data_IF_351234431584
#
_entry.id   IF_351234431584
#
_cell.length_a   1.000
_cell.length_b   1.000
_cell.length_c   1.000
_cell.angle_alpha   90.00
_cell.angle_beta   90.00
_cell.angle_gamma   90.00
#
_symmetry.space_group_name_H-M   'P 1'
#
loop_
_entity.id
_entity.type
_entity.pdbx_description
1 polymer ?
#
# COMPACT_ATOMS: atom_id res chain seq x y z
N UNK A 1 10.57 -28.48 0.09
CA UNK A 1 9.77 -27.46 0.86
C UNK A 1 9.84 -27.44 2.63
N UNK A 2 10.82 -27.88 2.94
CA UNK A 2 10.63 -28.01 4.11
C UNK A 2 12.04 -26.73 5.37
N UNK A 3 12.90 -26.61 4.40
CA UNK A 3 13.89 -26.09 5.10
C UNK A 3 13.73 -24.23 5.02
N UNK A 4 12.79 -24.10 4.28
CA UNK A 4 12.72 -22.37 4.43
C UNK A 4 11.69 -21.98 5.11
N UNK A 5 10.97 -22.93 6.09
CA UNK A 5 10.26 -22.38 7.23
C UNK A 5 11.20 -22.32 8.43
N UNK A 6 11.80 -22.95 8.55
CA UNK A 6 12.77 -23.03 9.66
C UNK A 6 13.43 -21.25 9.85
N UNK A 7 14.33 -21.14 8.83
CA UNK A 7 15.29 -19.80 8.91
C UNK A 7 14.34 -18.20 9.10
N UNK A 8 12.58 -18.46 8.94
CA UNK A 8 12.08 -17.47 8.97
C UNK A 8 11.39 -17.62 10.66
N UNK A 9 11.86 -18.85 11.17
CA UNK A 9 11.22 -19.16 13.01
C UNK A 9 12.40 -18.16 13.92
N UNK A 10 14.08 -18.33 13.03
CA UNK A 10 14.86 -18.40 13.65
C UNK A 10 15.73 -17.04 13.78
N UNK A 11 14.75 -16.30 12.70
CA UNK A 11 14.85 -14.86 12.67
C UNK A 11 14.21 -13.78 13.93
N UNK A 12 13.29 -14.10 14.23
CA UNK A 12 12.94 -13.73 15.26
C UNK A 12 13.02 -13.69 16.82
N UNK A 13 13.62 -14.67 16.75
CA UNK A 13 14.15 -15.16 18.06
C UNK A 13 15.26 -14.32 18.97
N UNK A 14 16.06 -13.64 17.73
CA UNK A 14 18.02 -13.23 18.00
C UNK A 14 17.47 -11.71 18.37
N UNK A 15 16.65 -10.85 18.24
CA UNK A 15 16.43 -9.54 17.40
C UNK A 15 16.39 -8.81 19.40
N UNK A 16 17.00 -9.51 20.38
CA UNK A 16 16.89 -9.30 21.56
C UNK A 16 18.19 -8.64 22.45
N UNK A 17 19.64 -8.88 21.63
CA UNK A 17 20.54 -8.75 22.36
C UNK A 17 21.31 -7.60 21.40
N UNK A 18 21.88 -6.65 21.96
CA UNK A 18 22.87 -6.05 21.36
C UNK A 18 22.73 -4.82 20.41
N UNK A 19 22.32 -3.38 20.66
CA UNK A 19 23.30 -2.63 22.08
C UNK A 19 24.85 -2.49 21.38
N UNK A 20 25.12 -1.07 20.92
CA UNK A 20 26.33 -0.35 21.06
C UNK A 20 26.53 0.28 19.56
N UNK A 21 27.13 1.47 19.96
CA UNK A 21 28.05 2.52 19.18
C UNK A 21 28.58 2.14 18.15
N UNK A 22 28.67 2.92 16.93
CA UNK A 22 29.84 4.31 16.89
C UNK A 22 29.53 4.61 14.98
N UNK A 23 29.93 6.01 15.04
CA UNK A 23 29.89 7.43 14.43
C UNK A 23 31.15 6.92 13.45
N UNK A 24 30.28 8.08 12.11
CA UNK A 24 31.27 7.70 10.89
C UNK A 24 30.56 8.73 9.38
N UNK A 25 30.93 9.74 9.47
CA UNK A 25 30.48 10.85 8.84
C UNK A 25 31.43 10.74 7.13
N UNK A 26 30.84 10.72 5.73
CA UNK A 26 31.61 11.34 5.26
C UNK A 26 31.09 10.86 3.80
N UNK A 27 31.24 11.57 2.87
CA UNK A 27 30.83 12.91 1.94
C UNK A 27 31.13 12.92 0.65
N UNK A 28 30.01 13.63 -0.52
CA UNK A 28 30.21 14.48 -1.47
C UNK A 28 30.56 13.86 -2.68
N UNK A 29 29.75 14.10 -3.95
CA UNK A 29 29.57 14.58 -4.90
C UNK A 29 29.17 13.67 -6.05
N UNK A 30 28.32 14.76 -6.90
CA UNK A 30 27.45 14.48 -8.21
C UNK A 30 28.98 14.77 -9.18
N UNK A 31 28.25 14.54 -10.89
CA UNK A 31 28.02 15.17 -11.64
C UNK A 31 26.99 15.20 -12.76
N UNK A 32 26.66 16.05 -13.45
CA UNK A 32 25.25 15.87 -13.87
C UNK A 32 26.60 15.96 -15.38
N UNK A 33 25.85 15.25 -16.80
CA UNK A 33 25.59 15.84 -17.79
C UNK A 33 25.37 14.87 -18.82
N UNK A 34 24.05 15.40 -19.54
CA UNK A 34 23.01 15.71 -20.94
C UNK A 34 23.05 14.18 -22.02
N UNK A 35 21.91 13.88 -22.14
CA UNK A 35 21.35 14.57 -23.32
C UNK A 35 21.64 13.19 -24.67
N UNK A 36 20.81 12.34 -25.05
CA UNK A 36 20.71 11.71 -26.41
C UNK A 36 19.72 10.50 -26.63
N UNK A 37 18.62 10.55 -27.46
CA UNK A 37 17.59 9.88 -27.85
C UNK A 37 18.15 8.72 -28.57
N UNK A 38 17.05 7.60 -28.26
CA UNK A 38 16.77 6.37 -28.80
C UNK A 38 15.64 5.69 -28.19
N UNK A 39 14.54 5.36 -29.45
CA UNK A 39 13.48 4.47 -28.75
C UNK A 39 13.44 2.93 -28.14
N UNK A 40 12.85 2.34 -27.68
CA UNK A 40 12.25 1.35 -27.54
C UNK A 40 13.07 0.05 -26.49
N UNK A 41 12.86 -0.97 -25.72
CA UNK A 41 12.92 -2.43 -25.62
C UNK A 41 11.84 -2.80 -24.45
N UNK A 42 10.98 -3.23 -24.22
CA UNK A 42 10.78 -3.72 -23.16
C UNK A 42 11.21 -4.86 -22.46
N UNK A 43 11.87 -4.77 -20.96
CA UNK A 43 12.68 -5.27 -20.60
C UNK A 43 11.92 -4.84 -18.81
N UNK A 44 11.38 -7.13 -18.97
CA UNK A 44 10.84 -6.57 -17.14
C UNK A 44 12.12 -6.90 -16.35
N UNK A 45 12.37 -6.01 -15.33
CA UNK A 45 13.52 -5.84 -14.55
C UNK A 45 13.17 -6.48 -13.65
N UNK A 46 13.16 -7.86 -12.84
CA UNK A 46 12.97 -8.14 -12.13
C UNK A 46 14.32 -8.18 -11.08
N UNK A 47 13.93 -7.04 -10.10
CA UNK A 47 14.41 -6.48 -9.15
C UNK A 47 13.70 -5.97 -7.97
N UNK A 48 13.27 -6.42 -6.74
CA UNK A 48 12.80 -6.26 -5.78
C UNK A 48 12.95 -7.38 -5.02
N UNK A 49 14.04 -8.54 -5.09
CA UNK A 49 13.97 -9.14 -3.77
C UNK A 49 15.01 -8.68 -2.81
N UNK A 50 14.30 -8.42 -1.55
CA UNK A 50 14.72 -7.56 -0.44
C UNK A 50 16.48 -9.02 -0.03
N UNK A 51 17.80 -8.20 -0.80
CA UNK A 51 18.38 -8.72 0.28
C UNK A 51 19.05 -8.27 1.43
N UNK A 52 18.90 -9.44 2.57
CA UNK A 52 19.26 -9.09 3.83
C UNK A 52 20.98 -9.19 3.69
N UNK A 53 21.92 -7.95 3.90
CA UNK A 53 22.98 -7.79 3.98
C UNK A 53 22.82 -6.40 3.99
N UNK A 54 23.10 -5.84 5.40
CA UNK A 54 23.40 -4.74 6.31
C UNK A 54 22.71 -3.29 5.79
N UNK A 55 21.94 -3.51 5.14
CA UNK A 55 21.21 -2.31 4.23
C UNK A 55 19.86 -2.35 4.90
N UNK A 56 19.43 -1.00 5.47
CA UNK A 56 17.94 -0.93 5.67
C UNK A 56 17.16 -1.23 4.67
N UNK A 57 16.03 -1.61 5.00
CA UNK A 57 15.01 -2.09 4.36
C UNK A 57 14.20 -1.00 4.05
N UNK A 58 13.90 -0.32 3.01
CA UNK A 58 12.80 0.36 2.41
C UNK A 58 11.94 -0.26 1.83
N UNK A 59 10.58 -0.16 2.90
CA UNK A 59 9.00 -0.76 2.31
C UNK A 59 7.78 0.51 2.27
N UNK A 60 7.73 0.68 1.15
CA UNK A 60 6.41 1.50 0.73
C UNK A 60 4.72 1.21 1.10
N UNK A 61 3.98 1.89 2.16
CA UNK A 61 2.81 1.57 2.25
C UNK A 61 1.65 2.32 1.51
N UNK A 62 1.02 2.09 0.31
CA UNK A 62 -0.04 2.62 -0.18
C UNK A 62 -1.28 2.91 1.13
N UNK A 63 -1.62 4.31 0.83
CA UNK A 63 -2.81 4.71 1.28
C UNK A 63 -3.67 5.05 0.97
N UNK A 64 -4.75 5.90 0.54
CA UNK A 64 -5.99 6.96 -0.33
C UNK A 64 -5.23 8.51 0.04
N UNK A 65 -6.26 9.32 -0.70
CA UNK A 65 -6.50 10.89 -1.04
C UNK A 65 -5.53 11.64 0.57
N UNK A 66 -5.07 12.63 -0.10
CA UNK A 66 -4.53 13.08 1.77
C UNK A 66 -5.38 13.15 2.53
N UNK A 67 -5.30 13.66 3.79
CA UNK A 67 -6.10 13.98 4.53
C UNK A 67 -7.06 12.62 4.81
N UNK A 68 -7.26 11.67 4.60
CA UNK A 68 -8.29 10.57 4.35
C UNK A 68 -7.83 9.82 5.99
N UNK A 69 -8.98 9.18 6.10
CA UNK A 69 -8.23 7.83 7.26
C UNK A 69 -7.85 7.00 6.79
N UNK A 70 -7.62 6.55 5.25
CA UNK A 70 -6.57 5.44 5.45
C UNK A 70 -5.07 6.46 5.58
N UNK A 71 -4.96 7.90 5.28
CA UNK A 71 -3.24 8.35 4.71
C UNK A 71 -3.32 8.53 6.25
N UNK A 72 -3.70 9.08 7.21
CA UNK A 72 -3.78 9.54 8.83
C UNK A 72 -3.24 8.44 8.91
N UNK A 73 -3.87 7.53 9.10
CA UNK A 73 -3.73 6.24 9.81
C UNK A 73 -2.40 5.72 9.37
N UNK A 74 -2.37 5.76 8.10
CA UNK A 74 -0.71 4.62 7.34
C UNK A 74 0.24 5.67 7.71
N UNK A 75 0.06 7.14 7.90
CA UNK A 75 1.75 7.64 8.12
C UNK A 75 1.50 7.61 9.72
N UNK A 76 0.96 7.27 10.76
CA UNK A 76 0.86 7.33 12.13
C UNK A 76 1.57 6.15 12.23
N UNK A 77 1.11 4.53 11.48
CA UNK A 77 1.77 3.56 11.47
C UNK A 77 3.45 3.70 11.15
N UNK A 78 3.56 4.19 10.17
CA UNK A 78 4.77 4.15 9.42
C UNK A 78 5.75 5.02 10.77
N UNK A 79 5.18 6.18 11.21
CA UNK A 79 6.05 6.41 12.12
C UNK A 79 6.28 5.72 13.40
N UNK A 80 5.15 4.86 13.88
CA UNK A 80 5.16 3.89 14.64
C UNK A 80 6.60 2.53 14.06
N UNK A 81 6.34 2.12 12.90
CA UNK A 81 7.27 1.26 12.65
C UNK A 81 8.58 1.81 12.73
N UNK A 82 8.95 2.65 12.30
CA UNK A 82 10.18 3.23 12.03
C UNK A 82 10.80 3.55 13.56
N UNK A 83 9.56 3.96 14.31
CA UNK A 83 10.55 4.06 15.64
C UNK A 83 10.97 2.92 16.45
N UNK A 84 10.14 1.50 15.71
CA UNK A 84 10.13 0.43 16.18
C UNK A 84 10.94 -1.00 15.52
N UNK A 85 11.16 -1.10 14.56
CA UNK A 85 11.91 -1.89 13.72
C UNK A 85 13.08 -1.02 13.19
N UNK A 86 14.01 -1.13 13.45
CA UNK A 86 15.40 -1.39 13.25
C UNK A 86 15.85 -1.34 12.59
N UNK A 87 16.37 -1.19 10.91
CA UNK A 87 16.75 -1.92 10.08
C UNK A 87 15.63 -1.99 8.53
N UNK A 88 14.43 -0.99 8.77
CA UNK A 88 13.51 -1.04 7.82
C UNK A 88 13.05 0.02 7.93
N UNK A 89 13.07 0.91 7.52
CA UNK A 89 12.20 2.18 6.69
C UNK A 89 11.13 2.45 6.12
N UNK A 90 9.68 2.94 6.37
CA UNK A 90 8.54 3.27 5.78
C UNK A 90 7.89 4.18 5.79
N UNK A 91 7.45 4.35 4.40
CA UNK A 91 7.11 5.46 3.98
C UNK A 91 5.68 4.92 3.83
N UNK A 92 4.65 6.31 4.11
CA UNK A 92 3.06 6.27 3.44
C UNK A 92 3.12 7.11 2.65
N UNK A 93 2.35 6.21 1.17
CA UNK A 93 2.13 7.00 -0.61
C UNK A 93 0.59 7.15 0.10
N UNK A 94 0.25 8.57 -0.77
CA UNK A 94 -0.74 8.46 -1.51
C UNK A 94 -1.51 7.88 -2.39
N UNK A 95 -2.46 7.60 -2.92
CA UNK A 95 -3.01 6.47 -4.17
C UNK A 95 -4.30 7.13 -3.76
N UNK A 96 -4.42 6.56 -5.63
CA UNK A 96 -6.29 6.46 -5.50
C UNK A 96 -7.22 5.56 -5.15
N UNK A 97 -6.43 5.00 -3.93
CA UNK A 97 -7.06 4.12 -2.92
C UNK A 97 -7.22 2.38 -3.33
N UNK A 98 -8.28 1.81 -2.72
CA UNK A 98 -8.33 0.13 -2.67
C UNK A 98 -8.14 -0.66 -3.84
N UNK A 99 -8.41 -0.03 -5.19
CA UNK A 99 -8.03 -0.81 -6.27
C UNK A 99 -6.84 -1.03 -6.92
N UNK A 100 -6.13 0.96 -6.69
CA UNK A 100 -4.84 0.76 -7.46
C UNK A 100 -3.66 0.37 -6.34
N UNK A 101 -4.10 0.16 -4.61
CA UNK A 101 -3.15 -0.52 -3.78
C UNK A 101 -3.18 -2.02 -3.89
N UNK A 102 -4.40 -2.65 -4.05
CA UNK A 102 -3.85 -3.98 -4.96
C UNK A 102 -3.29 -4.56 -6.20
N UNK A 103 -3.25 -3.90 -6.75
CA UNK A 103 -2.36 -3.78 -8.08
C UNK A 103 -1.22 -4.10 -7.90
N UNK A 104 -0.81 -2.45 -6.88
CA UNK A 104 0.35 -1.89 -6.99
C UNK A 104 1.49 -3.00 -5.83
N UNK A 105 0.47 -4.15 -4.94
CA UNK A 105 1.28 -4.86 -3.60
C UNK A 105 1.02 -6.06 -5.29
N UNK A 106 0.50 -6.65 -5.62
CA UNK A 106 0.62 -7.57 -6.58
C UNK A 106 1.66 -7.86 -7.53
N UNK A 107 1.73 -6.12 -8.20
CA UNK A 107 3.48 -6.12 -8.64
C UNK A 107 4.11 -5.71 -8.05
N UNK A 108 4.26 -5.82 -7.06
CA UNK A 108 5.15 -5.42 -5.72
C UNK A 108 6.57 -4.05 -6.07
N UNK A 109 5.33 -3.08 -6.42
CA UNK A 109 5.72 -1.73 -6.34
C UNK A 109 5.68 -0.98 -5.03
N UNK A 110 5.00 -1.73 -4.09
CA UNK A 110 4.64 -1.15 -2.85
C UNK A 110 4.44 -2.65 -2.29
N UNK A 111 4.66 -3.15 -1.00
CA UNK A 111 5.25 -3.70 -0.04
C UNK A 111 3.92 -3.91 0.99
N UNK A 112 2.83 -2.87 1.47
CA UNK A 112 2.23 -3.08 2.13
C UNK A 112 0.56 -2.08 1.84
N UNK A 113 -0.37 -2.20 2.11
CA UNK A 113 -1.34 -1.12 1.79
C UNK A 113 -2.65 -1.09 2.28
N UNK A 114 -3.81 -0.62 2.75
CA UNK A 114 -4.59 -0.26 2.98
C UNK A 114 -5.90 -0.64 1.69
N UNK A 115 -6.68 -1.35 2.32
CA UNK A 115 -8.38 -1.87 0.91
C UNK A 115 -9.54 -1.90 1.80
N UNK A 116 -10.62 -1.73 0.83
CA UNK A 116 -11.43 -2.21 1.24
C UNK A 116 -11.88 -4.08 0.98
N UNK A 117 -12.40 -4.65 1.74
CA UNK A 117 -12.08 -6.17 2.10
C UNK A 117 -13.20 -6.73 0.54
N UNK A 118 -13.64 -6.15 -0.20
CA UNK A 118 -14.55 -6.29 -1.37
C UNK A 118 -13.85 -5.69 -2.40
N UNK A 119 -12.95 -4.82 -1.98
CA UNK A 119 -11.57 -4.47 -3.45
C UNK A 119 -10.52 -6.01 -3.49
N UNK A 120 -10.33 -6.51 -2.27
CA UNK A 120 -9.77 -7.43 -2.04
C UNK A 120 -10.28 -8.38 -2.71
N UNK A 121 -11.32 -8.91 -2.48
CA UNK A 121 -12.15 -10.51 -3.11
C UNK A 121 -12.15 -10.05 -4.16
N UNK A 122 -12.48 -9.08 -5.06
CA UNK A 122 -12.72 -8.98 -6.33
C UNK A 122 -11.24 -9.16 -7.04
N UNK A 123 -10.01 -8.87 -6.39
CA UNK A 123 -9.18 -8.25 -6.73
C UNK A 123 -8.28 -9.71 -6.94
N UNK A 124 -8.43 -10.58 -5.90
CA UNK A 124 -8.33 -11.95 -5.85
C UNK A 124 -8.97 -12.80 -6.81
N UNK A 125 -10.12 -13.04 -6.74
CA UNK A 125 -11.23 -13.32 -7.79
C UNK A 125 -11.12 -13.01 -9.12
N UNK A 126 -10.82 -11.98 -9.80
CA UNK A 126 -10.61 -11.03 -11.19
C UNK A 126 -11.79 -10.74 -11.20
N UNK A 127 -12.98 -10.22 -10.95
CA UNK A 127 -14.27 -9.97 -10.71
C UNK A 127 -14.84 -8.56 -10.70
N UNK A 128 -15.88 -7.76 -11.22
CA UNK A 128 -15.71 -6.68 -11.08
C UNK A 128 -14.90 -5.62 -11.80
N UNK A 129 -14.71 -4.91 -11.33
CA UNK A 129 -13.22 -4.07 -11.13
C UNK A 129 -12.26 -4.71 -12.01
N UNK A 130 -11.95 -5.82 -11.50
CA UNK A 130 -10.87 -6.74 -11.94
C UNK A 130 -11.43 -7.99 -12.87
N UNK A 131 -11.94 -7.61 -13.71
CA UNK A 131 -12.52 -8.40 -14.64
C UNK A 131 -11.47 -8.98 -15.94
N UNK A 132 -11.19 -10.11 -15.61
CA UNK A 132 -10.21 -10.80 -16.65
C UNK A 132 -8.84 -10.51 -16.11
N UNK A 133 -8.48 -9.50 -14.83
CA UNK A 133 -7.18 -9.06 -14.21
C UNK A 133 -7.18 -9.30 -12.95
N UNK A 134 -6.90 -11.10 -12.58
CA UNK A 134 -6.84 -11.26 -11.20
C UNK A 134 -5.39 -10.96 -10.84
N UNK A 135 -5.36 -10.83 -9.84
CA UNK A 135 -4.07 -9.55 -9.06
C UNK A 135 -3.60 -11.31 -7.81
N UNK A 136 -2.77 -11.71 -8.67
CA UNK A 136 -2.01 -12.85 -7.48
C UNK A 136 -1.15 -12.31 -6.36
N UNK A 137 -0.32 -12.96 -6.19
CA UNK A 137 0.29 -12.66 -4.78
C UNK A 137 0.17 -11.66 -2.89
N UNK A 138 -1.53 -11.31 -3.57
CA UNK A 138 -1.97 -10.96 -2.50
C UNK A 138 -2.39 -11.62 -1.00
N UNK A 139 -1.87 -11.11 0.26
CA UNK A 139 -1.78 -11.58 1.42
C UNK A 139 -2.77 -10.35 2.32
N UNK A 140 -3.57 -10.99 3.15
CA UNK A 140 -4.24 -9.61 3.76
C UNK A 140 -3.54 -10.10 5.78
N UNK A 141 -2.98 -9.50 6.08
CA UNK A 141 -1.86 -8.98 7.28
C UNK A 141 -3.13 -8.89 8.76
N UNK A 142 -4.36 -7.91 8.70
CA UNK A 142 -5.01 -7.31 9.62
C UNK A 142 -6.69 -6.92 9.04
N UNK A 143 -7.63 -7.50 9.63
CA UNK A 143 -8.63 -6.40 9.75
C UNK A 143 -9.01 -5.22 10.60
N UNK A 144 -8.64 -3.92 10.35
CA UNK A 144 -8.47 -2.94 11.69
C UNK A 144 -9.68 -2.33 11.82
N UNK A 145 -10.93 -1.90 10.94
CA UNK A 145 -11.92 -1.26 11.19
C UNK A 145 -13.02 -1.74 10.48
N UNK A 146 -14.47 -1.67 10.60
CA UNK A 146 -15.27 -1.80 9.77
C UNK A 146 -15.78 -0.50 8.92
N UNK A 147 -15.89 -0.22 7.78
CA UNK A 147 -16.23 0.85 7.24
C UNK A 147 -17.62 0.48 7.13
N UNK A 148 -17.78 1.59 6.98
CA UNK A 148 -19.87 1.87 7.11
C UNK A 148 -19.79 2.93 6.11
N UNK A 149 -20.82 2.60 4.83
CA UNK A 149 -21.40 3.30 4.26
C UNK A 149 -22.35 4.33 4.91
N UNK A 150 -22.12 5.66 4.37
CA UNK A 150 -22.51 6.53 4.63
C UNK A 150 -23.08 7.60 3.18
N UNK A 151 -24.55 7.79 3.74
CA UNK A 151 -25.16 8.35 2.51
C UNK A 151 -25.75 9.65 3.23
N UNK A 152 -24.92 10.84 3.24
CA UNK A 152 -25.60 12.10 3.84
C UNK A 152 -26.47 12.96 2.74
N UNK A 153 -27.12 13.60 3.19
CA UNK A 153 -28.39 14.06 2.58
C UNK A 153 -28.61 15.62 3.05
N UNK A 154 -28.75 16.45 2.17
CA UNK A 154 -28.86 18.11 2.66
C UNK A 154 -29.96 17.87 3.31
N UNK A 155 -30.70 18.51 4.24
CA UNK A 155 -32.03 18.51 5.68
C UNK A 155 -33.08 18.64 4.53
N UNK A 156 -32.89 19.92 3.60
CA UNK A 156 -34.10 20.13 2.63
C UNK A 156 -34.00 20.00 1.48
N UNK A 157 -33.28 18.89 1.16
CA UNK A 157 -33.63 17.70 0.04
C UNK A 157 -34.69 17.09 -0.23
N UNK A 158 -35.22 16.54 0.53
CA UNK A 158 -37.00 15.84 0.42
C UNK A 158 -36.10 14.40 0.30
N UNK A 159 -35.12 14.09 0.33
CA UNK A 159 -34.74 12.43 0.93
C UNK A 159 -34.78 11.83 2.22
N UNK A 160 -35.37 10.94 2.05
CA UNK A 160 -35.79 10.02 3.03
C UNK A 160 -35.81 8.67 3.27
N UNK A 161 -35.30 8.24 1.93
CA UNK A 161 -35.03 6.83 1.58
C UNK A 161 -34.00 7.02 0.43
N UNK A 162 -33.53 5.46 0.27
CA UNK A 162 -32.68 5.36 -0.75
C UNK A 162 -33.24 5.34 -2.28
N UNK A 163 -34.72 5.38 -1.98
CA UNK A 163 -35.45 5.10 -3.65
C UNK A 163 -35.45 6.68 -4.31
N UNK A 164 -35.57 7.97 -3.80
CA UNK A 164 -35.63 8.98 -3.18
C UNK A 164 -34.64 9.89 -4.32
N UNK A 165 -33.58 8.76 -4.30
CA UNK A 165 -32.04 9.44 -4.96
C UNK A 165 -32.12 9.02 -6.41
N UNK A 166 -33.10 8.25 -6.94
CA UNK A 166 -33.08 7.73 -8.16
C UNK A 166 -33.39 9.28 -9.72
N UNK A 167 -32.35 9.27 -10.03
CA UNK A 167 -32.61 10.71 -10.90
C UNK A 167 -31.65 12.03 -10.24
N UNK A 168 -31.78 11.77 -8.90
CA UNK A 168 -31.09 12.64 -8.39
C UNK A 168 -29.46 12.64 -9.07
N UNK A 169 -28.51 13.73 -8.78
CA UNK A 169 -26.93 14.00 -8.79
C UNK A 169 -26.82 13.12 -7.58
N UNK A 170 -25.76 12.53 -7.72
CA UNK A 170 -25.01 11.56 -6.80
C UNK A 170 -23.59 11.31 -6.61
N UNK A 171 -23.01 12.00 -5.47
CA UNK A 171 -21.38 11.70 -5.78
C UNK A 171 -21.29 10.21 -5.05
N UNK A 172 -20.61 9.56 -6.13
CA UNK A 172 -20.55 7.94 -5.56
C UNK A 172 -18.62 7.84 -5.56
N UNK A 173 -18.04 8.74 -4.64
CA UNK A 173 -16.57 8.67 -4.70
C UNK A 173 -15.83 9.07 -5.53
N UNK A 174 -14.70 8.73 -5.04
CA UNK A 174 -13.08 9.12 -6.05
C UNK A 174 -13.32 7.47 -6.68
N UNK A 175 -12.52 7.92 -7.67
CA UNK A 175 -12.18 6.16 -8.90
C UNK A 175 -11.47 4.99 -7.79
N UNK A 176 -11.63 4.44 -7.94
CA UNK A 176 -10.58 3.10 -7.15
C UNK A 176 -10.98 2.74 -5.84
N UNK A 177 -12.18 3.73 -4.93
CA UNK A 177 -12.49 3.76 -3.82
C UNK A 177 -13.21 2.95 -3.05
N UNK A 178 -13.29 2.43 -2.44
CA UNK A 178 -14.38 1.38 -1.98
C UNK A 178 -15.98 2.09 -1.83
N UNK A 179 -16.19 3.03 -2.09
CA UNK A 179 -17.01 3.90 -2.20
C UNK A 179 -17.76 3.27 -3.97
N UNK A 180 -17.09 3.12 -4.83
CA UNK A 180 -17.03 3.19 -5.97
C UNK A 180 -17.35 1.62 -6.14
N UNK A 181 -16.65 0.93 -5.83
CA UNK A 181 -16.91 -0.55 -5.72
C UNK A 181 -17.84 -1.09 -5.48
#
# INVERSE_FOLDING_TARGET
>A
MVKTKKILALVISNVVIVGGILSGCSGTSAPETKGGDQSVEAAADEKNAVKADGDEAFLSMGTSSSGGTFNTLGVALCQVWNDKLPGTSFTAEVTAGSSENCLRVGTDDIQLAFSAASSVYEAVNGIGQFEGKQVEGLRVIANLYPAIIQIPVLKDSGINSIDDIVGKKVNIGEAGSGSES
#
